data_IF_141952504042
#
_entry.id   IF_141952504042
#
_cell.length_a   1.000
_cell.length_b   1.000
_cell.length_c   1.000
_cell.angle_alpha   90.00
_cell.angle_beta   90.00
_cell.angle_gamma   90.00
#
_symmetry.space_group_name_H-M   'P 1'
#
loop_
_entity.id
_entity.type
_entity.pdbx_description
1 polymer ?
#
# COMPACT_ATOMS: atom_id res chain seq x y z
N UNK A 1 6.22 -11.61 2.35
CA UNK A 1 6.05 -10.26 1.99
C UNK A 1 4.86 -10.07 1.13
N UNK A 2 4.16 -9.03 1.87
CA UNK A 2 2.73 -9.16 1.06
C UNK A 2 3.21 -8.21 -0.47
N UNK A 3 2.14 -7.86 -1.23
CA UNK A 3 2.20 -6.94 -2.34
C UNK A 3 2.65 -5.64 -2.09
N UNK A 4 1.56 -5.27 -0.70
CA UNK A 4 2.01 -3.92 -0.71
C UNK A 4 2.65 -3.61 0.23
N UNK A 5 4.39 -4.31 0.40
CA UNK A 5 4.82 -4.12 1.17
C UNK A 5 6.07 -4.28 0.47
N UNK A 6 5.70 -5.33 -0.88
CA UNK A 6 6.80 -4.78 -1.73
C UNK A 6 6.43 -3.41 -2.75
N UNK A 7 5.54 -3.22 -3.25
CA UNK A 7 5.01 -1.58 -3.56
C UNK A 7 5.92 -0.18 -2.92
N UNK A 8 5.42 -0.82 -1.61
CA UNK A 8 6.30 0.31 -0.13
C UNK A 8 7.56 0.05 -0.65
N UNK A 9 8.12 -1.20 -0.77
CA UNK A 9 9.85 -0.67 -1.34
C UNK A 9 10.38 -0.46 -2.11
N UNK A 10 9.59 -0.38 -3.13
CA UNK A 10 10.08 -0.43 -4.74
C UNK A 10 9.56 1.67 -4.59
N UNK A 11 8.74 2.43 -3.85
CA UNK A 11 8.39 3.73 -3.61
C UNK A 11 9.44 4.31 -3.03
N UNK A 12 10.10 3.36 -1.92
CA UNK A 12 11.04 4.14 -1.66
C UNK A 12 12.41 3.87 -2.05
N UNK A 13 12.64 3.20 -3.19
CA UNK A 13 13.76 3.33 -4.08
C UNK A 13 13.93 4.00 -4.73
N UNK A 14 12.82 4.03 -5.94
CA UNK A 14 12.28 4.98 -6.96
C UNK A 14 12.60 6.76 -5.88
N UNK A 15 11.87 7.28 -4.70
CA UNK A 15 12.27 8.10 -3.74
C UNK A 15 14.13 8.18 -3.79
N UNK A 16 14.82 7.08 -3.19
CA UNK A 16 15.78 7.35 -3.01
C UNK A 16 16.47 7.43 -4.47
N UNK A 17 16.61 6.76 -5.53
CA UNK A 17 16.77 7.62 -7.25
C UNK A 17 17.09 8.66 -7.69
N UNK A 18 15.50 9.33 -7.19
CA UNK A 18 15.45 10.83 -7.17
C UNK A 18 16.00 11.77 -6.30
N UNK A 19 16.39 11.23 -5.16
CA UNK A 19 17.17 11.76 -3.70
C UNK A 19 18.65 11.91 -4.50
N UNK A 20 19.21 10.81 -5.24
CA UNK A 20 20.45 10.47 -5.74
C UNK A 20 20.56 11.51 -6.89
N UNK A 21 19.47 11.72 -7.62
CA UNK A 21 19.88 12.85 -8.98
C UNK A 21 19.23 13.89 -8.46
N UNK A 22 19.51 14.59 -7.27
CA UNK A 22 19.13 16.12 -6.48
C UNK A 22 17.64 16.32 -7.17
N UNK A 23 16.89 15.70 -7.59
CA UNK A 23 15.75 15.97 -8.25
C UNK A 23 14.87 16.29 -6.01
N UNK A 24 14.78 15.53 -5.88
CA UNK A 24 14.31 15.61 -4.16
C UNK A 24 15.53 15.82 -3.28
N UNK A 25 15.16 16.41 -1.91
CA UNK A 25 15.74 16.36 -0.62
C UNK A 25 16.25 15.10 0.05
N UNK A 26 16.99 14.75 0.30
CA UNK A 26 17.34 14.06 1.35
C UNK A 26 16.42 13.98 2.98
N UNK A 27 16.54 13.13 3.56
CA UNK A 27 15.96 12.95 4.86
C UNK A 27 14.65 13.59 5.01
N UNK A 28 13.58 13.37 4.13
CA UNK A 28 12.45 13.55 4.00
C UNK A 28 11.67 12.66 4.63
N UNK A 29 10.57 12.61 5.69
CA UNK A 29 10.13 11.82 6.64
C UNK A 29 9.11 10.87 6.01
N UNK A 30 8.71 9.37 5.32
CA UNK A 30 8.14 8.49 4.55
C UNK A 30 7.03 8.11 5.22
N UNK A 31 6.70 8.25 7.16
CA UNK A 31 5.85 6.99 7.36
C UNK A 31 4.93 7.30 7.12
N UNK A 32 3.95 8.60 6.57
CA UNK A 32 2.91 8.97 6.15
C UNK A 32 2.37 8.64 4.83
N UNK A 33 4.03 7.78 3.82
CA UNK A 33 3.56 7.40 2.86
C UNK A 33 2.81 5.63 2.51
N UNK A 34 1.70 5.66 1.99
CA UNK A 34 0.46 4.69 2.12
C UNK A 34 0.83 4.11 0.41
N UNK A 35 0.83 2.54 -0.02
CA UNK A 35 0.54 2.17 -1.14
C UNK A 35 -0.73 1.46 -0.26
N UNK A 36 -2.36 1.29 -1.10
CA UNK A 36 -3.17 1.25 -1.18
C UNK A 36 -3.95 0.46 -2.62
N UNK A 37 -4.98 -0.29 -2.30
CA UNK A 37 -5.93 -0.46 -3.75
C UNK A 37 -6.59 1.07 -3.61
N UNK A 38 -6.82 1.41 -5.23
CA UNK A 38 -7.73 2.88 -5.18
C UNK A 38 -8.87 2.52 -5.17
N UNK A 39 -9.45 3.63 -4.41
CA UNK A 39 -11.18 3.82 -4.39
C UNK A 39 -11.92 3.31 -5.16
N UNK A 40 -12.01 3.26 -6.94
CA UNK A 40 -12.17 3.14 -7.97
C UNK A 40 -11.14 1.90 -8.57
N UNK A 41 -11.98 0.62 -8.94
CA UNK A 41 -10.92 -0.29 -9.42
C UNK A 41 -10.70 0.70 -11.05
N UNK A 42 -11.15 1.20 -11.33
CA UNK A 42 -10.76 1.84 -12.98
C UNK A 42 -9.60 2.61 -13.15
N UNK A 43 -9.22 2.84 -11.67
CA UNK A 43 -8.08 3.43 -11.53
C UNK A 43 -6.70 2.43 -11.23
N UNK A 44 -6.66 1.39 -11.72
CA UNK A 44 -5.89 0.02 -12.12
C UNK A 44 -5.51 -0.35 -10.44
N UNK A 45 -4.87 -0.97 -10.25
CA UNK A 45 -4.24 -2.27 -8.94
C UNK A 45 -3.97 -1.36 -7.77
N UNK A 46 -3.11 -0.38 -7.64
CA UNK A 46 -2.63 0.28 -6.70
C UNK A 46 -2.45 1.48 -6.66
N UNK A 47 -2.18 2.39 -5.84
CA UNK A 47 -2.36 3.52 -5.45
C UNK A 47 -1.49 3.62 -4.58
N UNK A 48 -0.93 5.48 -4.60
CA UNK A 48 0.39 5.86 -3.50
C UNK A 48 -0.40 7.60 -3.69
N UNK A 49 0.04 7.74 -2.21
CA UNK A 49 -0.47 9.15 -1.90
C UNK A 49 0.94 9.65 -1.66
N UNK A 50 2.52 9.23 -2.11
CA UNK A 50 3.86 9.72 -1.81
C UNK A 50 4.14 11.00 -2.08
N UNK A 51 3.70 11.71 -3.17
CA UNK A 51 3.64 12.68 -3.86
C UNK A 51 2.89 13.86 -3.29
N UNK A 52 1.80 13.79 -2.54
CA UNK A 52 1.26 14.61 -2.47
C UNK A 52 1.70 14.66 -0.45
N UNK A 53 2.30 13.86 0.20
CA UNK A 53 2.90 13.26 0.98
C UNK A 53 3.56 14.13 1.28
N UNK A 54 5.15 14.26 0.48
CA UNK A 54 6.05 14.52 0.63
C UNK A 54 6.45 15.79 -0.39
N UNK A 55 5.55 16.41 -1.24
CA UNK A 55 5.63 17.61 -1.98
C UNK A 55 5.82 18.93 -0.99
N UNK A 56 5.26 19.17 0.09
CA UNK A 56 5.19 19.99 0.89
C UNK A 56 6.75 20.45 1.58
N UNK A 57 7.34 19.43 2.26
CA UNK A 57 8.48 18.80 2.94
C UNK A 57 10.08 19.28 1.80
N UNK A 58 8.91 19.06 0.84
CA UNK A 58 10.28 19.33 -0.23
C UNK A 58 10.40 19.86 -1.39
N UNK A 59 9.19 21.40 -0.93
CA UNK A 59 8.93 22.23 -1.20
C UNK A 59 8.89 22.56 -3.22
N UNK A 60 8.06 21.58 -3.61
CA UNK A 60 7.84 21.47 -4.86
C UNK A 60 6.65 21.13 -5.19
N UNK A 61 5.96 20.96 -6.33
CA UNK A 61 4.33 21.05 -6.51
C UNK A 61 4.02 19.22 -6.91
N UNK A 62 3.82 18.70 -6.18
CA UNK A 62 2.74 17.45 -6.19
C UNK A 62 2.78 16.82 -7.62
N UNK A 63 2.39 17.26 -8.21
CA UNK A 63 1.93 17.14 -9.63
C UNK A 63 2.75 16.47 -10.12
N UNK A 64 4.03 17.55 -10.01
CA UNK A 64 5.28 17.23 -10.60
C UNK A 64 5.95 16.43 -10.23
N UNK A 65 6.31 16.30 -8.49
CA UNK A 65 6.81 15.31 -7.97
C UNK A 65 6.28 13.63 -8.34
N UNK A 66 4.64 13.51 -8.67
CA UNK A 66 4.29 12.85 -9.09
C UNK A 66 4.64 12.14 -10.21
N UNK A 67 4.69 13.09 -11.18
CA UNK A 67 5.10 12.65 -12.32
C UNK A 67 6.42 11.88 -12.70
N UNK A 68 7.39 12.96 -11.81
CA UNK A 68 9.32 11.89 -11.35
C UNK A 68 8.66 10.47 -11.19
N UNK A 69 7.92 10.47 -10.09
CA UNK A 69 8.03 8.82 -9.37
C UNK A 69 7.12 8.50 -10.12
N UNK A 70 6.01 9.02 -10.90
CA UNK A 70 5.30 7.86 -11.43
C UNK A 70 6.63 7.20 -13.14
N UNK A 71 7.75 7.89 -13.69
CA UNK A 71 8.58 7.79 -14.27
C UNK A 71 9.73 6.70 -13.49
N UNK A 72 10.03 6.24 -12.70
CA UNK A 72 10.47 5.52 -11.38
C UNK A 72 9.43 4.63 -11.76
N UNK A 73 8.68 4.58 -11.47
CA UNK A 73 7.72 3.24 -11.10
C UNK A 73 7.57 2.57 -12.45
N UNK A 74 7.78 3.07 -13.23
CA UNK A 74 7.03 2.96 -14.73
C UNK A 74 8.49 2.12 -15.38
N UNK A 75 9.53 2.17 -14.38
CA UNK A 75 10.57 0.56 -15.11
C UNK A 75 10.70 -0.41 -14.49
N UNK A 76 9.36 -0.85 -13.60
CA UNK A 76 9.61 -2.02 -13.00
C UNK A 76 8.60 -2.93 -14.06
N UNK A 77 9.34 -3.96 -14.08
CA UNK A 77 8.51 -5.11 -15.23
C UNK A 77 7.25 -5.77 -14.51
N UNK A 78 7.00 -5.41 -13.14
CA UNK A 78 5.71 -5.75 -12.63
C UNK A 78 4.94 -4.77 -12.74
N UNK A 79 5.05 -3.71 -13.18
CA UNK A 79 4.12 -2.62 -13.91
C UNK A 79 3.90 -2.33 -15.06
N UNK A 80 2.24 -2.44 -15.77
CA UNK A 80 2.00 -2.73 -16.68
C UNK A 80 1.97 -0.89 -17.22
N UNK A 81 1.41 -0.30 -16.49
CA UNK A 81 1.16 1.13 -16.78
C UNK A 81 1.30 1.98 -15.04
N UNK A 82 1.47 3.31 -15.19
CA UNK A 82 1.42 4.11 -14.21
C UNK A 82 0.60 5.60 -14.79
N UNK A 83 -0.13 5.75 -13.72
CA UNK A 83 -0.92 6.95 -14.29
C UNK A 83 -1.38 8.22 -12.86
N UNK A 84 -1.03 9.77 -13.13
CA UNK A 84 -1.21 10.55 -11.94
C UNK A 84 -2.46 11.06 -12.01
N UNK A 85 -2.99 11.07 -11.02
CA UNK A 85 -4.65 11.58 -11.13
C UNK A 85 -4.84 12.79 -9.88
N UNK A 86 -5.68 13.39 -9.82
CA UNK A 86 -6.02 14.80 -9.17
C UNK A 86 -4.79 15.71 -8.73
N UNK A 87 -4.70 16.18 -7.92
CA UNK A 87 -3.59 16.48 -6.82
C UNK A 87 -1.80 15.93 -7.18
N UNK A 88 -1.66 14.51 -7.45
CA UNK A 88 -0.79 14.41 -7.25
C UNK A 88 -0.75 12.54 -7.03
N UNK A 89 -2.12 12.09 -6.99
CA UNK A 89 -2.15 10.36 -6.36
C UNK A 89 -1.14 10.17 -7.66
N UNK A 90 -0.72 8.71 -7.38
CA UNK A 90 -0.35 7.58 -8.18
C UNK A 90 -0.59 6.59 -8.83
N UNK A 91 -1.82 6.57 -9.42
CA UNK A 91 -1.96 5.14 -9.63
C UNK A 91 -1.49 4.00 -10.92
N UNK A 92 -1.20 2.62 -10.54
CA UNK A 92 -0.54 1.36 -10.96
C UNK A 92 -1.10 0.34 -11.10
N UNK A 93 -1.50 0.00 -12.70
CA UNK A 93 -1.83 -0.99 -13.38
C UNK A 93 -0.76 -2.33 -13.19
N UNK A 94 -0.92 -3.48 -12.44
CA UNK A 94 0.09 -4.61 -12.90
C UNK A 94 0.24 -5.18 -13.80
N UNK A 95 1.16 -6.08 -14.34
CA UNK A 95 0.96 -6.79 -15.09
C UNK A 95 0.52 -8.38 -14.59
N UNK A 96 -0.12 -8.98 -15.70
CA UNK A 96 -0.47 -10.24 -15.79
C UNK A 96 0.39 -11.37 -14.80
N UNK A 97 1.65 -10.82 -15.02
CA UNK A 97 3.09 -11.88 -14.90
C UNK A 97 3.26 -11.72 -13.05
N UNK A 98 2.71 -10.24 -13.01
CA UNK A 98 2.45 -9.88 -11.62
C UNK A 98 1.98 -10.59 -10.23
N UNK A 99 0.59 -10.98 -11.10
CA UNK A 99 -0.50 -11.38 -10.11
C UNK A 99 -0.63 -13.00 -10.75
N UNK A 100 0.21 -13.32 -11.28
CA UNK A 100 0.25 -15.16 -11.54
C UNK A 100 1.62 -15.29 -10.51
N UNK A 101 2.01 -14.49 -10.42
CA UNK A 101 3.60 -14.80 -9.30
C UNK A 101 2.43 -14.51 -7.60
N UNK A 102 2.36 -13.50 -7.59
CA UNK A 102 1.46 -13.43 -6.08
C UNK A 102 0.86 -14.43 -5.98
N UNK A 103 -0.27 -14.78 -7.22
CA UNK A 103 -0.62 -16.42 -6.74
C UNK A 103 -0.26 -17.50 -6.60
N UNK A 104 1.08 -17.48 -6.88
CA UNK A 104 2.02 -18.95 -6.92
C UNK A 104 2.42 -18.70 -5.07
N UNK A 105 2.79 -17.49 -5.20
CA UNK A 105 3.47 -17.24 -3.34
C UNK A 105 2.31 -17.29 -3.08
N UNK A 106 1.41 -17.03 -2.78
CA UNK A 106 -0.14 -17.23 -2.10
C UNK A 106 0.00 -18.96 -1.92
N UNK A 107 -0.01 -19.28 -2.79
CA UNK A 107 -0.43 -20.85 -3.18
C UNK A 107 1.02 -21.45 -1.96
N UNK A 108 2.10 -21.42 -2.08
CA UNK A 108 3.04 -22.21 -1.61
C UNK A 108 3.48 -21.71 -0.26
N UNK A 109 3.22 -20.45 0.09
CA UNK A 109 3.16 -19.85 1.49
C UNK A 109 2.08 -20.50 2.53
N UNK A 110 0.63 -21.22 1.63
CA UNK A 110 -0.58 -21.55 2.12
C UNK A 110 -0.93 -20.87 3.58
N UNK A 111 -0.99 -21.59 4.43
CA UNK A 111 -1.52 -21.27 5.64
C UNK A 111 -0.71 -20.06 6.80
N UNK A 112 0.69 -19.84 6.22
CA UNK A 112 1.77 -18.66 6.72
C UNK A 112 1.34 -17.47 5.90
N UNK A 113 0.87 -17.64 4.61
CA UNK A 113 0.42 -16.35 3.49
C UNK A 113 -0.19 -15.59 4.15
N UNK A 114 0.71 -14.29 4.69
CA UNK A 114 -0.11 -12.82 5.19
C UNK A 114 0.69 -13.07 6.63
N UNK A 115 1.04 -13.55 7.37
CA UNK A 115 1.66 -13.74 8.47
C UNK A 115 2.71 -12.67 8.68
N UNK A 116 2.56 -12.16 9.84
CA UNK A 116 3.33 -10.70 10.08
C UNK A 116 3.74 -10.66 11.77
N UNK A 117 5.02 -10.22 11.80
CA UNK A 117 5.46 -10.30 13.36
C UNK A 117 5.19 -8.63 13.49
N UNK A 118 4.80 -8.13 13.17
CA UNK A 118 4.49 -6.31 14.27
C UNK A 118 3.60 -6.99 15.29
N UNK A 119 3.43 -7.94 15.49
CA UNK A 119 2.67 -7.97 17.23
C UNK A 119 3.85 -8.43 17.77
N UNK A 120 4.97 -8.99 17.02
CA UNK A 120 5.77 -9.54 18.11
C UNK A 120 6.45 -8.66 19.21
N UNK A 121 6.04 -10.22 20.39
CA UNK A 121 6.99 -9.28 21.83
C UNK A 121 5.24 -7.95 22.49
N UNK A 122 4.43 -8.23 22.17
CA UNK A 122 3.49 -7.02 22.29
C UNK A 122 2.53 -8.27 22.70
N UNK A 123 1.81 -8.23 23.77
CA UNK A 123 0.33 -8.61 24.59
C UNK A 123 -0.53 -7.69 23.70
N UNK A 124 -1.91 -8.51 23.52
CA UNK A 124 -2.70 -8.36 22.30
C UNK A 124 -4.08 -8.98 22.75
N UNK A 125 -5.26 -8.35 23.64
CA UNK A 125 -6.31 -8.69 24.03
C UNK A 125 -7.18 -8.63 22.70
N UNK A 126 -7.76 -9.95 22.14
CA UNK A 126 -9.01 -9.62 21.26
C UNK A 126 -10.46 -10.09 21.66
N UNK A 127 -11.59 -8.96 21.32
CA UNK A 127 -12.79 -9.21 21.55
C UNK A 127 -13.11 -8.99 20.57
N UNK A 128 -13.50 -10.36 19.89
CA UNK A 128 -14.79 -10.51 18.69
C UNK A 128 -16.09 -9.96 19.15
N UNK A 129 -16.33 -10.37 20.63
CA UNK A 129 -17.71 -9.83 20.92
C UNK A 129 -17.93 -9.00 21.83
N UNK A 130 -18.28 -7.79 21.94
CA UNK A 130 -18.73 -6.58 23.06
C UNK A 130 -19.95 -7.04 23.08
N UNK A 131 -20.73 -7.92 23.67
CA UNK A 131 -22.17 -7.77 24.08
C UNK A 131 -22.12 -7.63 25.83
N UNK A 132 -23.30 -6.82 25.95
CA UNK A 132 -23.90 -6.97 27.51
C UNK A 132 -24.51 -8.37 27.69
N UNK A 133 -23.92 -8.73 28.59
CA UNK A 133 -24.21 -10.04 29.21
C UNK A 133 -26.08 -10.54 30.33
N UNK A 134 -26.66 -9.74 29.25
CA UNK A 134 -27.93 -9.40 30.04
C UNK A 134 -29.16 -10.40 28.81
N UNK A 135 -28.56 -10.96 28.35
CA UNK A 135 -29.39 -11.89 27.50
C UNK A 135 -28.63 -12.77 26.55
N UNK A 136 -28.83 -14.10 25.63
CA UNK A 136 -28.48 -14.88 24.95
C UNK A 136 -27.91 -13.81 23.38
N UNK A 137 -26.96 -14.39 22.91
CA UNK A 137 -26.28 -13.59 21.79
C UNK A 137 -27.67 -13.27 20.63
N UNK A 138 -27.44 -12.63 19.88
CA UNK A 138 -28.65 -13.29 18.52
C UNK A 138 -28.09 -12.95 17.48
N UNK A 139 -28.53 -13.25 16.12
CA UNK A 139 -28.24 -13.02 14.81
C UNK A 139 -27.00 -11.57 14.57
N UNK A 140 -27.76 -10.61 15.06
CA UNK A 140 -26.59 -9.34 14.79
C UNK A 140 -24.93 -8.92 15.87
N UNK A 141 -25.25 -9.89 16.38
CA UNK A 141 -23.75 -10.35 17.21
C UNK A 141 -22.86 -11.34 16.19
N UNK A 142 -23.76 -12.13 15.69
CA UNK A 142 -23.05 -13.06 14.66
C UNK A 142 -22.71 -12.58 13.38
N UNK A 143 -23.56 -11.61 13.34
CA UNK A 143 -23.25 -10.95 11.31
C UNK A 143 -21.99 -9.91 11.88
N UNK A 144 -21.65 -9.31 12.99
CA UNK A 144 -20.82 -8.34 13.02
C UNK A 144 -19.37 -9.46 13.26
N UNK A 145 -19.14 -10.54 13.35
CA UNK A 145 -18.27 -11.46 13.62
C UNK A 145 -17.58 -11.82 11.75
N UNK A 146 -18.35 -11.53 10.72
CA UNK A 146 -18.04 -12.27 9.26
C UNK A 146 -16.99 -11.51 8.31
N UNK A 147 -17.19 -10.03 8.59
CA UNK A 147 -16.23 -9.27 7.88
C UNK A 147 -15.25 -8.72 9.27
N UNK A 148 -14.80 -9.69 9.94
CA UNK A 148 -13.45 -9.68 11.05
C UNK A 148 -12.55 -10.84 10.55
#
# INVERSE_FOLDING_TARGET
>A
MTLYTRFAAHIDAALDALTANGDLPGGLARAAVTVEPPRDASHGDLATNAAMVLAKPAATNPRALAEKIAAELGKLDEVASVSVAGPGFINMSLTDATWRNELAAINDGGADYGRSTTGKGRTVNVEYVSANPTGPMHMGHCLSLIHI
#
